data_IF_312716407451
#
_entry.id   IF_312716407451
#
_cell.length_a   1.000
_cell.length_b   1.000
_cell.length_c   1.000
_cell.angle_alpha   90.00
_cell.angle_beta   90.00
_cell.angle_gamma   90.00
#
_symmetry.space_group_name_H-M   'P 1'
#
loop_
_entity.id
_entity.type
_entity.pdbx_description
1 polymer ?
#
# COMPACT_ATOMS: atom_id res chain seq x y z
N UNK A 1 16.92 4.56 -16.20
CA UNK A 1 16.03 5.94 -17.12
C UNK A 1 14.99 4.76 -18.21
N UNK A 2 13.87 5.03 -18.14
CA UNK A 2 12.86 4.35 -19.21
C UNK A 2 12.13 5.17 -19.49
N UNK A 3 11.86 5.41 -20.69
CA UNK A 3 10.59 6.55 -21.17
C UNK A 3 9.49 6.01 -20.97
N UNK A 4 8.09 6.62 -20.68
CA UNK A 4 7.04 6.34 -20.57
C UNK A 4 6.08 7.29 -20.17
N UNK A 5 4.69 6.92 -19.95
CA UNK A 5 3.98 8.26 -18.90
C UNK A 5 4.17 7.96 -17.19
N UNK A 6 4.39 9.29 -17.24
CA UNK A 6 4.23 9.64 -15.75
C UNK A 6 2.75 9.71 -14.74
N UNK A 7 2.76 8.40 -13.79
CA UNK A 7 1.36 8.07 -13.71
C UNK A 7 0.61 9.05 -12.59
N UNK A 8 1.28 10.06 -12.70
CA UNK A 8 0.95 11.03 -11.71
C UNK A 8 0.44 12.54 -12.83
N UNK A 9 1.52 12.85 -13.35
CA UNK A 9 1.21 14.22 -14.22
C UNK A 9 0.43 13.62 -15.93
N UNK A 10 0.31 12.54 -16.12
CA UNK A 10 0.65 12.09 -17.44
C UNK A 10 1.31 12.44 -18.58
N UNK A 11 2.18 13.25 -18.19
CA UNK A 11 3.23 13.38 -19.58
C UNK A 11 3.69 12.46 -19.86
N UNK A 12 4.17 12.35 -20.96
CA UNK A 12 5.66 10.98 -21.55
C UNK A 12 6.69 11.92 -21.31
N UNK A 13 7.63 11.55 -20.89
CA UNK A 13 9.17 11.61 -20.35
C UNK A 13 9.57 10.57 -19.71
N UNK A 14 11.01 10.64 -19.56
CA UNK A 14 11.68 10.12 -18.90
C UNK A 14 11.69 9.76 -17.65
N UNK A 15 11.11 8.16 -16.77
CA UNK A 15 10.56 7.91 -15.90
C UNK A 15 11.72 7.64 -14.37
N UNK A 16 11.64 8.34 -13.49
CA UNK A 16 12.59 8.42 -12.31
C UNK A 16 12.29 6.46 -11.99
N UNK A 17 13.32 5.92 -11.07
CA UNK A 17 13.04 4.76 -9.78
C UNK A 17 12.29 5.10 -8.50
N UNK A 18 11.16 4.60 -8.82
CA UNK A 18 10.58 5.33 -7.51
C UNK A 18 10.33 3.76 -6.14
N UNK A 19 10.57 4.34 -5.18
CA UNK A 19 10.42 2.82 -4.57
C UNK A 19 9.07 3.41 -3.89
N UNK A 20 8.93 1.89 -3.83
CA UNK A 20 7.38 1.58 -2.77
C UNK A 20 7.32 0.24 -1.90
N UNK A 21 7.34 0.78 -0.68
CA UNK A 21 7.50 2.65 0.40
C UNK A 21 8.39 3.17 -0.22
N UNK A 22 8.51 4.20 0.29
CA UNK A 22 9.63 5.15 0.10
C UNK A 22 11.03 4.36 0.99
N UNK A 23 12.40 4.43 0.63
CA UNK A 23 13.70 4.23 1.01
C UNK A 23 13.52 4.00 2.93
N UNK A 24 13.41 5.44 2.81
CA UNK A 24 13.30 5.34 4.61
C UNK A 24 11.88 4.79 5.66
N UNK A 25 11.18 4.49 4.69
CA UNK A 25 10.20 3.37 5.16
C UNK A 25 11.07 1.79 5.16
N UNK A 26 11.72 1.68 5.76
CA UNK A 26 12.43 0.29 5.43
C UNK A 26 12.22 -0.20 4.19
N UNK A 27 12.76 0.39 3.03
CA UNK A 27 12.40 -0.46 1.53
C UNK A 27 13.81 -0.24 1.16
N UNK A 28 14.58 0.19 1.75
CA UNK A 28 16.58 0.38 1.08
C UNK A 28 17.00 -1.28 1.10
N UNK A 29 16.68 -1.85 2.22
CA UNK A 29 17.60 -2.87 2.16
C UNK A 29 16.76 -4.18 1.99
N UNK A 30 15.25 -4.18 1.45
CA UNK A 30 14.19 -4.77 0.89
C UNK A 30 14.96 -5.92 0.13
N UNK A 31 14.84 -7.64 0.00
CA UNK A 31 15.15 -8.46 -0.35
C UNK A 31 13.97 -8.80 -1.45
N UNK A 32 13.58 -9.52 -2.14
CA UNK A 32 12.50 -10.06 -2.46
C UNK A 32 12.10 -10.62 -4.29
N UNK A 33 11.66 -11.55 -4.38
CA UNK A 33 11.42 -12.09 -5.96
C UNK A 33 9.80 -11.84 -6.04
N UNK A 34 10.08 -11.80 -7.52
CA UNK A 34 9.01 -11.93 -8.21
C UNK A 34 8.54 -12.78 -9.29
N UNK A 35 7.47 -13.75 -8.62
CA UNK A 35 6.85 -14.64 -9.13
C UNK A 35 5.76 -14.70 -9.78
N UNK A 36 5.52 -14.52 -11.45
CA UNK A 36 4.56 -14.29 -12.37
C UNK A 36 3.09 -15.39 -11.62
N UNK A 37 2.22 -15.12 -11.90
CA UNK A 37 1.04 -15.68 -11.24
C UNK A 37 0.63 -16.94 -12.03
N UNK A 38 0.90 -16.88 -13.15
CA UNK A 38 1.20 -18.06 -13.63
C UNK A 38 1.79 -19.34 -13.62
N UNK A 39 3.30 -18.88 -12.43
CA UNK A 39 3.88 -19.95 -11.73
C UNK A 39 3.13 -20.34 -10.80
N UNK A 40 2.57 -19.31 -10.17
CA UNK A 40 1.82 -19.51 -8.77
C UNK A 40 0.94 -20.82 -8.46
N UNK A 41 0.16 -20.72 -9.82
CA UNK A 41 -1.30 -21.75 -10.00
C UNK A 41 -0.64 -23.07 -10.25
N UNK A 42 1.01 -23.29 -10.88
CA UNK A 42 1.35 -24.38 -10.85
C UNK A 42 2.06 -25.34 -9.72
N UNK A 43 2.22 -24.25 -8.71
CA UNK A 43 2.39 -25.07 -7.25
C UNK A 43 1.68 -26.12 -6.93
N UNK A 44 1.80 -27.43 -6.51
CA UNK A 44 1.33 -27.95 -5.80
C UNK A 44 0.84 -27.64 -4.36
N UNK A 45 1.55 -26.74 -3.76
CA UNK A 45 1.82 -26.46 -2.71
C UNK A 45 2.44 -24.78 -2.27
N UNK A 46 1.98 -24.09 -2.54
CA UNK A 46 2.25 -22.33 -2.74
C UNK A 46 2.86 -22.12 -1.57
N UNK A 47 2.84 -22.75 0.36
CA UNK A 47 3.16 -22.11 1.07
C UNK A 47 4.40 -22.37 1.21
N UNK A 48 5.34 -23.40 0.35
CA UNK A 48 6.45 -23.77 0.32
C UNK A 48 7.13 -23.86 -0.64
N UNK A 49 6.42 -23.06 -1.91
CA UNK A 49 6.83 -22.96 -2.89
C UNK A 49 8.45 -21.95 -2.78
N UNK A 50 9.08 -22.45 -3.30
CA UNK A 50 10.61 -22.09 -3.04
C UNK A 50 10.85 -20.81 -4.27
N UNK A 51 10.75 -19.78 -4.50
CA UNK A 51 10.70 -19.09 -5.88
C UNK A 51 12.21 -19.09 -6.64
N UNK A 52 12.38 -19.57 -8.08
CA UNK A 52 13.44 -19.74 -8.74
C UNK A 52 13.68 -18.62 -9.70
N UNK A 53 14.47 -17.73 -9.37
CA UNK A 53 14.76 -16.62 -10.05
C UNK A 53 15.96 -15.72 -9.20
N UNK A 54 16.22 -14.73 -10.13
CA UNK A 54 17.08 -13.46 -9.10
C UNK A 54 16.49 -13.02 -7.94
N UNK A 55 17.18 -13.25 -6.83
CA UNK A 55 16.93 -12.30 -6.05
C UNK A 55 17.25 -10.28 -5.89
N UNK A 56 15.79 -9.88 -5.78
CA UNK A 56 15.94 -8.34 -6.04
C UNK A 56 16.41 -7.94 -5.12
N UNK A 57 17.59 -7.08 -4.97
CA UNK A 57 18.01 -5.96 -3.90
C UNK A 57 17.77 -4.86 -4.76
N UNK A 58 17.89 -3.87 -2.95
CA UNK A 58 17.44 -2.65 -3.27
C UNK A 58 16.40 -1.85 -2.69
N UNK A 59 15.66 -2.76 -2.77
CA UNK A 59 13.82 -2.26 -2.70
C UNK A 59 13.12 -3.00 -4.08
N UNK A 60 11.94 -2.42 -3.27
CA UNK A 60 10.58 -2.56 -4.25
C UNK A 60 10.25 -1.48 -5.02
N UNK A 61 10.36 -0.89 -6.07
CA UNK A 61 10.00 -0.11 -6.80
C UNK A 61 9.63 0.04 -8.77
N UNK A 62 8.77 0.61 -9.10
CA UNK A 62 8.62 0.95 -10.14
C UNK A 62 9.30 2.39 -11.15
N UNK A 63 9.39 2.29 -12.34
CA UNK A 63 9.73 3.07 -13.09
C UNK A 63 7.92 3.66 -13.90
N UNK A 64 7.35 4.75 -12.65
CA UNK A 64 6.10 5.09 -12.92
C UNK A 64 6.07 6.91 -12.67
N UNK A 65 7.40 7.27 -11.90
CA UNK A 65 6.88 9.01 -12.04
C UNK A 65 8.15 9.70 -13.09
N UNK A 66 7.76 10.94 -13.61
CA UNK A 66 8.91 11.67 -13.82
C UNK A 66 9.58 12.31 -12.58
N UNK A 67 10.65 12.83 -12.60
CA UNK A 67 11.62 13.46 -11.37
C UNK A 67 11.02 14.40 -10.69
N UNK A 68 10.21 15.57 -11.61
CA UNK A 68 9.63 16.76 -11.19
C UNK A 68 8.17 15.91 -10.35
N UNK A 69 7.81 15.19 -10.72
CA UNK A 69 6.38 14.08 -9.54
C UNK A 69 6.89 13.74 -8.60
N UNK A 70 8.43 13.33 -8.77
CA UNK A 70 8.82 12.18 -7.74
C UNK A 70 9.55 13.00 -6.56
N UNK A 71 10.15 13.98 -7.01
CA UNK A 71 10.62 14.70 -6.57
C UNK A 71 9.37 15.89 -5.51
N UNK A 72 8.42 16.07 -5.88
CA UNK A 72 6.89 16.68 -5.38
C UNK A 72 6.52 15.60 -4.35
N UNK A 73 6.58 14.52 -4.31
CA UNK A 73 5.73 13.75 -3.67
C UNK A 73 6.95 13.61 -2.08
N UNK A 74 8.20 13.75 -2.47
CA UNK A 74 9.52 13.54 -1.28
C UNK A 74 9.49 14.49 -0.55
N UNK A 75 9.29 16.39 -0.85
CA UNK A 75 8.51 16.91 -0.40
C UNK A 75 8.19 17.29 1.03
N UNK A 76 7.00 16.83 0.14
CA UNK A 76 5.46 16.88 0.44
C UNK A 76 5.30 15.64 1.72
N UNK A 77 5.23 14.64 1.02
CA UNK A 77 4.44 13.74 1.89
C UNK A 77 5.25 12.13 2.33
N UNK A 78 6.57 11.95 1.87
CA UNK A 78 7.76 10.83 2.20
C UNK A 78 7.80 11.27 3.59
N UNK A 79 8.01 12.34 3.91
CA UNK A 79 8.41 12.54 5.47
C UNK A 79 7.39 11.74 6.34
N UNK A 80 6.38 12.01 6.56
CA UNK A 80 5.09 12.07 7.06
C UNK A 80 4.95 10.33 7.64
N UNK A 81 5.06 10.41 5.81
CA UNK A 81 4.62 8.46 6.10
C UNK A 81 6.01 7.38 6.35
N UNK A 82 6.80 8.18 6.32
CA UNK A 82 8.35 7.02 6.67
C UNK A 82 8.48 7.13 8.45
N UNK A 83 7.96 8.24 8.88
CA UNK A 83 7.42 8.34 10.63
C UNK A 83 6.29 7.43 11.07
N UNK A 84 5.45 7.40 10.03
CA UNK A 84 3.90 6.47 10.08
C UNK A 84 4.79 5.18 10.28
N UNK A 85 5.82 4.81 9.47
CA UNK A 85 6.27 3.54 9.39
C UNK A 85 7.00 2.88 10.52
N UNK A 86 7.86 4.31 11.12
CA UNK A 86 8.27 3.62 12.02
C UNK A 86 7.31 3.39 13.29
N UNK A 87 6.28 4.32 13.32
CA UNK A 87 5.19 3.77 14.63
C UNK A 87 4.99 2.51 14.10
N UNK A 88 4.28 2.12 13.44
CA UNK A 88 3.82 0.47 12.27
C UNK A 88 4.75 -0.08 12.97
N UNK A 89 6.14 -0.13 12.69
CA UNK A 89 7.15 -1.37 13.15
C UNK A 89 7.52 -1.53 14.58
N UNK A 90 7.22 -0.40 15.38
CA UNK A 90 6.95 -0.63 16.99
C UNK A 90 5.97 -0.66 17.21
N UNK A 91 4.50 -1.20 16.77
CA UNK A 91 3.62 -1.18 16.74
C UNK A 91 3.46 -2.64 16.82
N UNK A 92 3.95 -3.41 15.58
CA UNK A 92 3.68 -4.85 15.34
C UNK A 92 5.03 -5.42 16.58
N UNK A 93 6.09 -4.84 17.05
CA UNK A 93 6.70 -5.36 17.83
C UNK A 93 6.03 -5.47 20.03
N UNK A 94 4.91 -4.72 20.16
CA UNK A 94 4.37 -4.51 21.06
C UNK A 94 2.99 -4.97 21.15
N UNK A 95 2.54 -5.73 19.57
CA UNK A 95 1.04 -6.50 19.79
C UNK A 95 0.84 -7.17 20.53
N UNK A 96 0.09 -7.60 21.11
CA UNK A 96 -0.01 -8.47 22.26
C UNK A 96 -1.44 -9.97 21.80
N UNK A 97 -2.35 -8.62 20.91
CA UNK A 97 -3.47 -9.70 20.35
C UNK A 97 -3.12 -9.47 18.48
N UNK A 98 -4.32 -10.34 17.67
CA UNK A 98 -4.79 -10.18 16.54
C UNK A 98 -5.27 -8.39 16.23
N UNK A 99 -6.07 -7.81 17.25
CA UNK A 99 -6.25 -6.36 17.59
C UNK A 99 -6.08 -5.74 18.27
N UNK A 100 -5.38 -4.25 18.39
CA UNK A 100 -4.76 -3.48 19.42
C UNK A 100 -4.97 -2.24 18.79
N UNK A 101 -5.45 -1.16 20.15
CA UNK A 101 -5.59 -0.16 19.86
C UNK A 101 -4.73 0.72 20.07
N UNK A 102 -4.21 1.43 19.49
CA UNK A 102 -2.76 2.28 19.92
C UNK A 102 -3.00 4.00 19.94
N UNK A 103 -2.81 4.32 20.72
CA UNK A 103 -2.41 6.12 20.92
C UNK A 103 -1.51 6.29 20.21
N UNK A 104 -1.61 6.89 19.02
CA UNK A 104 -0.71 7.87 18.01
C UNK A 104 -0.52 9.34 18.39
N UNK A 105 0.93 9.58 18.17
CA UNK A 105 1.53 11.06 18.53
C UNK A 105 2.43 11.31 17.51
N UNK A 106 2.04 13.27 17.18
CA UNK A 106 2.84 13.93 16.46
C UNK A 106 2.83 13.02 15.40
N UNK A 107 1.96 12.71 14.37
CA UNK A 107 1.64 12.00 13.10
C UNK A 107 0.74 12.87 12.31
N UNK A 108 1.03 13.13 10.87
CA UNK A 108 0.26 14.12 10.02
C UNK A 108 -0.70 12.95 9.18
N UNK A 109 -1.72 12.43 9.31
CA UNK A 109 -2.20 11.66 8.62
C UNK A 109 -3.05 12.05 7.44
N UNK A 110 -2.86 13.32 7.20
CA UNK A 110 -3.10 14.24 5.55
C UNK A 110 -2.66 13.55 5.12
N UNK A 111 -0.80 14.29 5.22
CA UNK A 111 0.14 13.80 4.14
C UNK A 111 0.09 12.08 4.15
N UNK A 112 -0.30 11.30 5.33
CA UNK A 112 0.34 10.14 5.17
C UNK A 112 -0.98 9.30 4.24
N UNK A 113 -1.95 9.71 4.14
CA UNK A 113 -2.59 9.45 3.22
C UNK A 113 -2.62 9.99 1.57
N UNK A 114 -2.09 10.88 1.60
CA UNK A 114 -1.66 11.19 0.26
C UNK A 114 -0.65 10.58 -0.13
N UNK A 115 0.62 10.00 0.50
CA UNK A 115 1.29 8.93 0.17
C UNK A 115 0.70 7.77 -0.01
N UNK A 116 -0.25 7.56 0.57
CA UNK A 116 -0.72 6.01 0.27
C UNK A 116 -1.74 5.91 -1.03
N UNK A 117 -1.79 6.98 -1.31
CA UNK A 117 -2.73 6.89 -2.49
C UNK A 117 -1.77 7.33 -3.49
N UNK A 118 -0.46 7.99 -3.24
CA UNK A 118 0.45 8.25 -4.50
C UNK A 118 0.99 6.65 -4.70
N UNK A 119 1.44 5.88 -3.83
CA UNK A 119 2.14 4.15 -3.95
C UNK A 119 0.99 3.57 -4.70
N UNK A 120 -0.39 3.43 -4.79
CA UNK A 120 -1.56 2.98 -5.38
C UNK A 120 -1.31 3.33 -6.93
N UNK A 121 -1.14 4.81 -7.09
CA UNK A 121 -1.11 5.47 -8.28
C UNK A 121 0.06 4.91 -9.17
N UNK A 122 1.12 4.58 -8.11
CA UNK A 122 2.31 4.56 -8.92
C UNK A 122 2.83 2.50 -8.99
N UNK A 123 1.90 2.13 -8.30
CA UNK A 123 1.98 0.76 -8.44
C UNK A 123 1.24 0.29 -9.67
N UNK A 124 0.22 0.92 -9.87
CA UNK A 124 -0.70 0.44 -11.25
C UNK A 124 -0.44 1.20 -12.51
N UNK A 125 -1.01 0.69 -13.72
CA UNK A 125 -0.33 1.21 -15.16
C UNK A 125 -1.47 2.65 -15.17
N UNK A 126 -0.56 3.12 -16.16
CA UNK A 126 -1.12 3.97 -17.43
C UNK A 126 -2.77 4.28 -17.05
N UNK A 127 -3.48 3.40 -17.77
CA UNK A 127 -4.47 3.23 -17.41
C UNK A 127 -5.26 3.59 -16.33
N UNK A 128 -5.00 3.17 -15.10
CA UNK A 128 -5.67 3.73 -13.59
C UNK A 128 -5.60 5.44 -13.39
N UNK A 129 -4.57 5.83 -14.18
CA UNK A 129 -4.35 7.30 -13.70
C UNK A 129 -5.46 8.06 -14.57
N UNK A 130 -5.82 7.25 -15.97
CA UNK A 130 -6.79 8.15 -17.11
C UNK A 130 -8.62 7.57 -16.33
N UNK A 131 -8.35 6.70 -15.26
CA UNK A 131 -9.59 6.35 -15.51
C UNK A 131 -9.94 6.69 -14.22
N UNK A 132 -8.92 7.20 -13.32
CA UNK A 132 -9.47 7.69 -11.65
C UNK A 132 -8.33 9.80 -11.33
N UNK A 133 -8.50 9.90 -12.36
CA UNK A 133 -8.30 11.28 -12.28
C UNK A 133 -8.64 12.22 -10.95
N UNK A 134 -9.14 11.87 -10.55
CA UNK A 134 -9.80 12.31 -8.87
C UNK A 134 -8.72 12.06 -7.99
N UNK A 135 -7.98 10.98 -7.81
CA UNK A 135 -7.01 10.47 -7.21
C UNK A 135 -6.05 11.31 -7.47
N UNK A 136 -5.66 11.37 -8.92
CA UNK A 136 -4.27 12.61 -9.08
C UNK A 136 -4.22 13.62 -8.81
N UNK A 137 -5.44 14.46 -8.87
CA UNK A 137 -5.96 15.61 -7.90
C UNK A 137 -5.63 15.36 -6.79
N UNK A 138 -6.03 14.54 -5.63
CA UNK A 138 -6.03 14.44 -4.66
C UNK A 138 -4.36 14.34 -4.05
N UNK A 139 -4.27 13.60 -4.91
CA UNK A 139 -2.17 13.67 -4.66
C UNK A 139 -1.40 15.13 -5.04
N UNK A 140 -2.24 15.55 -6.55
CA UNK A 140 -0.99 16.69 -7.00
C UNK A 140 -1.09 17.98 -6.30
N UNK A 141 -2.49 18.33 -5.34
CA UNK A 141 -2.88 19.43 -5.02
C UNK A 141 -2.80 19.54 -3.49
N UNK A 142 -1.73 20.14 -2.36
CA UNK A 142 -1.58 19.78 -1.22
C UNK A 142 -2.52 20.05 -0.41
N UNK A 143 -3.10 20.95 -0.48
CA UNK A 143 -4.19 21.60 0.17
C UNK A 143 -5.63 20.93 0.32
N UNK A 144 -5.76 20.22 -1.11
CA UNK A 144 -7.61 19.33 -1.20
C UNK A 144 -7.82 18.25 -0.63
N UNK A 145 -8.63 19.01 0.04
CA UNK A 145 -9.04 17.20 0.88
C UNK A 145 -10.52 17.02 0.00
N UNK A 146 -10.69 17.12 -1.29
CA UNK A 146 -11.70 16.34 -2.23
C UNK A 146 -10.99 14.98 -2.44
N UNK A 147 -11.52 14.15 -1.96
CA UNK A 147 -11.40 12.77 -2.48
C UNK A 147 -13.06 12.24 -2.45
N UNK A 148 -13.63 11.61 -3.06
CA UNK A 148 -15.19 11.25 -3.35
C UNK A 148 -15.55 10.15 -2.22
N UNK A 149 -16.16 10.17 -1.93
CA UNK A 149 -17.23 8.87 -1.16
C UNK A 149 -16.60 7.20 -1.80
N UNK A 150 -16.90 7.36 -2.92
CA UNK A 150 -16.47 5.96 -3.72
C UNK A 150 -15.27 5.50 -3.26
N UNK A 151 -14.07 6.05 -2.87
CA UNK A 151 -12.82 5.81 -2.58
C UNK A 151 -12.49 5.27 -0.99
N UNK A 152 -12.41 4.61 -0.84
CA UNK A 152 -12.27 4.09 0.81
C UNK A 152 -10.83 3.42 1.06
N UNK A 153 -9.97 3.97 1.77
CA UNK A 153 -8.45 3.40 2.29
C UNK A 153 -8.92 2.93 3.27
N UNK A 154 -7.91 1.43 3.30
CA UNK A 154 -8.02 0.40 5.00
C UNK A 154 -6.62 0.39 4.99
N UNK A 155 -6.21 0.04 6.38
CA UNK A 155 -5.01 0.20 6.89
C UNK A 155 -4.84 -1.32 7.58
N UNK A 156 -3.68 -2.14 8.06
CA UNK A 156 -3.92 -2.85 8.75
C UNK A 156 -2.34 -3.18 9.07
N UNK A 157 -2.32 -3.87 10.22
CA UNK A 157 -0.82 -4.12 10.60
C UNK A 157 0.02 -5.30 10.05
N UNK A 158 1.13 -5.26 9.10
CA UNK A 158 1.62 -6.84 8.68
C UNK A 158 2.85 -6.97 9.14
N UNK A 159 2.59 -7.85 10.20
CA UNK A 159 4.18 -8.43 11.16
C UNK A 159 4.25 -9.63 9.80
N UNK A 160 3.73 -10.27 8.94
CA UNK A 160 4.28 -11.65 8.54
C UNK A 160 3.81 -12.05 7.56
N UNK A 161 3.98 -12.66 6.55
CA UNK A 161 3.90 -13.36 5.29
C UNK A 161 4.31 -12.49 4.35
N UNK A 162 4.08 -12.83 3.26
CA UNK A 162 5.14 -12.44 1.72
C UNK A 162 4.06 -10.74 1.40
N UNK A 163 5.64 -10.00 1.03
CA UNK A 163 4.96 -8.43 0.25
C UNK A 163 3.65 -8.86 -0.79
N UNK A 164 2.90 -8.13 -0.42
CA UNK A 164 1.74 -8.18 -1.76
C UNK A 164 1.47 -6.99 -2.50
N UNK A 165 1.59 -7.02 -3.83
CA UNK A 165 1.76 -5.80 -4.43
C UNK A 165 -0.11 -5.75 -5.86
N UNK A 166 -0.89 -6.20 -5.48
CA UNK A 166 -1.72 -6.30 -6.19
C UNK A 166 -2.21 -5.28 -7.02
N UNK A 167 -2.17 -4.85 -7.55
CA UNK A 167 -2.81 -3.49 -8.86
C UNK A 167 -4.29 -3.84 -9.09
N UNK A 168 -4.98 -2.66 -9.57
CA UNK A 168 -6.29 -2.47 -9.80
C UNK A 168 -6.95 -4.09 -10.15
N UNK A 169 -7.82 -4.87 -9.38
CA UNK A 169 -8.35 -6.17 -9.38
C UNK A 169 -10.02 -5.91 -9.22
N UNK A 170 -10.85 -6.91 -10.19
CA UNK A 170 -12.26 -6.63 -9.57
C UNK A 170 -12.42 -8.10 -9.16
N UNK A 171 -12.87 -8.16 -7.58
CA UNK A 171 -13.63 -9.45 -6.51
C UNK A 171 -14.66 -9.27 -6.19
N UNK A 172 -15.61 -10.57 -6.63
CA UNK A 172 -16.71 -10.63 -6.26
C UNK A 172 -17.12 -10.02 -5.14
N UNK A 173 -16.61 -9.97 -3.85
CA UNK A 173 -16.85 -9.92 -2.69
C UNK A 173 -16.84 -8.26 -2.37
N UNK A 174 -15.91 -7.81 -3.00
CA UNK A 174 -14.98 -6.47 -2.05
C UNK A 174 -15.22 -5.49 -3.43
N UNK A 175 -15.51 -5.80 -4.73
CA UNK A 175 -15.52 -4.82 -5.91
C UNK A 175 -13.96 -4.68 -6.40
N UNK A 176 -14.02 -3.31 -6.86
CA UNK A 176 -12.65 -3.41 -7.34
C UNK A 176 -11.62 -2.53 -6.19
N UNK A 177 -10.81 -3.17 -6.18
CA UNK A 177 -9.41 -3.47 -5.16
C UNK A 177 -7.80 -3.19 -5.64
N UNK A 178 -7.27 -2.36 -4.86
CA UNK A 178 -6.23 -2.53 -5.17
C UNK A 178 -5.47 -2.73 -3.36
N UNK A 179 -4.57 -3.89 -3.71
CA UNK A 179 -3.95 -4.02 -2.27
C UNK A 179 -2.09 -3.59 -2.46
N UNK A 180 -1.70 -2.87 -1.39
CA UNK A 180 -0.37 -2.58 -1.19
C UNK A 180 0.46 -3.29 0.34
N UNK A 181 0.75 -4.94 0.41
CA UNK A 181 1.26 -5.11 1.64
C UNK A 181 2.36 -5.37 1.99
N UNK A 182 3.21 -4.28 2.80
CA UNK A 182 4.62 -4.22 2.95
C UNK A 182 5.01 -3.84 4.02
N UNK A 183 5.09 -4.91 5.16
CA UNK A 183 6.23 -4.60 6.69
C UNK A 183 6.29 -2.94 7.17
N UNK A 184 5.78 -2.20 7.90
CA UNK A 184 5.19 -3.08 9.10
C UNK A 184 3.44 -2.78 8.58
N UNK A 185 2.72 -2.59 7.33
CA UNK A 185 1.20 -2.42 6.92
C UNK A 185 0.85 -2.21 5.87
N UNK A 186 -0.03 -3.13 5.71
CA UNK A 186 -0.91 -3.46 4.30
C UNK A 186 -2.10 -2.03 4.10
N UNK A 187 -2.16 -1.67 3.17
CA UNK A 187 -3.13 -0.37 2.57
C UNK A 187 -4.14 -1.35 1.43
N UNK A 188 -5.23 -1.25 1.29
CA UNK A 188 -6.33 -1.36 0.76
C UNK A 188 -7.11 -0.23 0.01
N UNK A 189 -6.77 0.12 -1.27
CA UNK A 189 -7.43 1.21 -1.91
C UNK A 189 -8.86 0.28 -2.46
N UNK A 190 -10.30 0.18 -1.92
CA UNK A 190 -10.91 0.27 -2.17
C UNK A 190 -12.30 1.00 -3.39
N UNK A 191 -12.78 1.31 -4.60
CA UNK A 191 -13.22 1.71 -5.51
C UNK A 191 -14.79 1.17 -5.52
N UNK A 192 -15.70 2.11 -5.51
CA UNK A 192 -17.00 2.25 -5.99
C UNK A 192 -17.97 0.91 -5.23
N UNK A 193 -17.03 0.32 -4.01
CA UNK A 193 -17.87 -0.39 -2.53
C UNK A 193 -18.35 0.60 -1.69
N UNK A 194 -19.73 0.02 -1.55
CA UNK A 194 -20.23 1.25 -0.30
C UNK A 194 -20.09 0.43 1.20
N UNK A 195 -20.27 -0.97 0.52
CA UNK A 195 -19.68 -1.68 1.91
C UNK A 195 -17.90 -1.46 2.63
N UNK A 196 -18.13 -1.73 3.85
CA UNK A 196 -16.74 -1.67 4.15
C UNK A 196 -15.45 -3.23 3.63
N UNK A 197 -14.96 -3.03 3.96
CA UNK A 197 -13.93 -4.25 4.41
C UNK A 197 -14.20 -4.84 5.64
N UNK A 198 -14.53 -5.34 6.29
CA UNK A 198 -14.48 -6.23 7.80
C UNK A 198 -13.01 -5.99 7.89
N UNK A 199 -13.14 -6.00 9.23
CA UNK A 199 -11.81 -6.80 9.91
C UNK A 199 -10.47 -5.59 9.74
N UNK A 200 -10.51 -4.01 8.61
CA UNK A 200 -9.71 -3.43 8.65
C UNK A 200 -10.21 -2.26 8.89
N UNK A 201 -8.92 -1.35 9.30
CA UNK A 201 -9.46 0.21 9.73
C UNK A 201 -9.62 1.26 8.96
N UNK A 202 -10.49 1.79 8.49
CA UNK A 202 -10.75 2.82 7.46
C UNK A 202 -10.42 4.35 7.57
N UNK A 203 -9.41 4.61 7.16
CA UNK A 203 -8.47 5.83 7.14
C UNK A 203 -8.32 7.17 6.17
N UNK A 204 -10.29 6.89 5.23
CA UNK A 204 -10.78 8.09 4.31
C UNK A 204 -10.72 8.72 4.73
N UNK A 205 -11.11 8.89 6.38
CA UNK A 205 -11.23 10.11 6.63
C UNK A 205 -9.97 10.91 6.89
N UNK A 206 -8.81 10.38 7.34
CA UNK A 206 -7.73 11.31 7.40
C UNK A 206 -7.75 12.27 6.32
N UNK A 207 -8.65 12.66 5.41
CA UNK A 207 -8.48 13.39 4.27
C UNK A 207 -9.25 14.64 5.45
N UNK A 208 -9.90 14.63 6.25
CA UNK A 208 -10.34 15.57 6.85
C UNK A 208 -9.49 16.60 8.28
N UNK A 209 -8.62 15.42 8.49
CA UNK A 209 -7.33 16.80 9.06
C UNK A 209 -6.75 17.71 8.78
N UNK A 210 -6.50 18.92 9.21
CA UNK A 210 -5.40 19.79 8.79
C UNK A 210 -4.14 19.48 8.21
N UNK A 211 -3.72 20.17 7.51
CA UNK A 211 -2.24 19.75 7.15
C UNK A 211 -1.02 20.38 7.89
N UNK A 212 -1.31 19.75 9.47
CA UNK A 212 -0.37 20.65 10.38
C UNK A 212 1.00 19.25 10.99
N UNK A 213 1.92 19.69 11.39
CA UNK A 213 2.73 18.60 11.32
C UNK A 213 2.57 17.83 12.30
N UNK A 214 1.71 17.95 13.44
CA UNK A 214 1.60 17.31 14.68
C UNK A 214 -0.12 17.22 14.91
N UNK A 215 -0.40 15.77 14.77
CA UNK A 215 -1.62 15.34 15.45
C UNK A 215 -1.71 14.24 16.27
N UNK A 216 -2.69 14.03 17.46
CA UNK A 216 -2.76 12.97 18.43
C UNK A 216 -4.15 12.46 17.98
N UNK A 217 -4.35 10.71 17.63
CA UNK A 217 -5.20 9.94 17.57
C UNK A 217 -5.01 8.72 18.09
N UNK A 218 -6.75 8.09 18.30
CA UNK A 218 -6.40 6.81 18.56
C UNK A 218 -6.26 6.05 16.84
N UNK A 219 -6.04 4.57 16.99
CA UNK A 219 -6.07 3.66 16.00
C UNK A 219 -6.06 2.54 16.52
N UNK A 220 -7.33 1.86 16.08
CA UNK A 220 -7.55 -0.17 16.41
C UNK A 220 -6.59 -0.62 15.14
N UNK A 221 -5.95 -1.29 15.12
CA UNK A 221 -4.99 -1.73 13.97
C UNK A 221 -4.94 -3.52 14.50
N UNK A 222 -5.67 -4.01 12.88
CA UNK A 222 -5.64 -5.61 12.65
C UNK A 222 -4.19 -6.06 12.43
N UNK A 223 -3.90 -7.02 12.96
CA UNK A 223 -2.81 -7.92 12.43
C UNK A 223 -2.34 -8.60 11.39
N UNK A 224 -2.61 -8.64 10.35
CA UNK A 224 -3.34 -10.03 9.16
C UNK A 224 -1.54 -10.03 8.50
N UNK A 225 -1.71 -12.05 8.70
CA UNK A 225 -0.60 -12.42 7.37
C UNK A 225 -1.36 -12.12 6.25
N UNK A 226 -0.29 -12.17 5.28
CA UNK A 226 -0.13 -12.00 3.73
C UNK A 226 0.52 -13.71 3.01
N UNK A 227 -0.41 -14.54 3.47
CA UNK A 227 0.55 -15.69 2.76
C UNK A 227 -0.11 -15.66 1.48
N UNK A 228 -0.56 -15.78 0.79
CA UNK A 228 -0.88 -16.11 -0.76
C UNK A 228 -1.47 -14.63 -0.65
N UNK A 229 -0.96 -14.81 -2.62
CA UNK A 229 -1.19 -13.42 -3.42
C UNK A 229 -2.54 -12.93 -3.78
N UNK A 230 -3.32 -13.69 -2.96
CA UNK A 230 -5.14 -13.27 -3.79
C UNK A 230 -5.39 -11.67 -2.54
N UNK A 231 -6.05 -10.87 -3.32
CA UNK A 231 -6.25 -9.37 -2.29
C UNK A 231 -7.35 -9.90 -1.39
N UNK A 232 -6.99 -9.46 -0.16
CA UNK A 232 -8.23 -9.26 0.77
C UNK A 232 -7.90 -10.31 1.91
N UNK A 233 -6.89 -11.18 1.18
CA UNK A 233 -7.02 -12.69 2.06
C UNK A 233 -6.01 -13.10 3.23
N UNK A 234 -6.82 -13.17 4.30
CA UNK A 234 -5.57 -13.08 5.32
C UNK A 234 -5.60 -14.27 6.25
N UNK A 235 -5.91 -15.68 5.25
CA UNK A 235 -5.72 -16.91 6.18
C UNK A 235 -4.25 -17.32 6.60
N UNK A 236 -4.28 -17.98 7.62
CA UNK A 236 -3.08 -18.05 8.71
C UNK A 236 -2.38 -19.58 7.60
N UNK A 237 -1.15 -19.61 7.99
CA UNK A 237 -1.17 -20.90 7.42
C UNK A 237 -1.75 -22.34 7.72
N UNK A 238 -2.48 -22.35 9.01
CA UNK A 238 -3.03 -23.47 9.63
C UNK A 238 -3.99 -23.50 8.68
N UNK A 239 -5.20 -22.50 8.65
CA UNK A 239 -6.17 -22.51 7.98
C UNK A 239 -6.18 -23.03 6.60
N UNK A 240 -5.25 -22.28 5.71
CA UNK A 240 -4.66 -22.98 4.48
C UNK A 240 -4.56 -24.16 4.25
N UNK A 241 -3.74 -24.97 5.05
CA UNK A 241 -3.39 -26.24 5.27
C UNK A 241 -4.65 -27.28 5.57
N UNK A 242 -5.38 -27.00 6.07
CA UNK A 242 -6.70 -27.97 6.64
C UNK A 242 -7.72 -28.06 5.74
N UNK A 243 -7.33 -26.90 4.74
CA UNK A 243 -8.72 -27.17 3.37
C UNK A 243 -7.96 -28.10 1.94
N UNK A 244 -6.85 -28.25 1.69
CA UNK A 244 -5.81 -29.21 1.13
C UNK A 244 -5.84 -30.31 1.87
N UNK A 245 -6.01 -30.65 2.88
CA UNK A 245 -6.71 -32.34 3.54
C UNK A 245 -7.76 -33.03 3.65
#
# INVERSE_FOLDING_TARGET
MQYGICRLCKTETDLSFEHIPPKSAFNKTTRYFSVPFKEYTKSKNWLNYKPKGKVNQGGLGYYSLCEKCNGFLNDNYVRAYADWAKFGMAAISKSQTNYNVWSVYDKNPFRILKQIISMFISMNDPHFSKSYPELLKFVNEPESRNLSERYKVFVYLKSRGQIRTINWSATNFYGQVCEFAFSPFGYILNIDNQNGIDHLTEITEWKNYTDERSHDFDIGLYDYPTHLPIPTHYATKEEIESKHN
#
